data_IF_778738355825
#
_entry.id   IF_778738355825
#
_cell.length_a   1.000
_cell.length_b   1.000
_cell.length_c   1.000
_cell.angle_alpha   90.00
_cell.angle_beta   90.00
_cell.angle_gamma   90.00
#
_symmetry.space_group_name_H-M   'P 1'
#
loop_
_entity.id
_entity.type
_entity.pdbx_description
1 polymer ?
#
# COMPACT_ATOMS: atom_id res chain seq x y z
N UNK A 1 10.26 8.50 1.33
CA UNK A 1 10.36 9.33 2.66
C UNK A 1 9.95 10.22 2.84
N UNK A 2 11.31 11.23 2.26
CA UNK A 2 11.82 12.68 2.12
C UNK A 2 10.21 13.58 1.76
N UNK A 3 9.61 13.06 0.99
CA UNK A 3 8.45 14.10 -0.30
C UNK A 3 6.90 12.98 0.41
N UNK A 4 7.21 12.02 1.62
CA UNK A 4 6.12 11.29 1.86
C UNK A 4 4.70 12.59 2.46
N UNK A 5 5.11 13.69 2.89
CA UNK A 5 4.05 15.14 2.98
C UNK A 5 3.69 15.64 1.61
N UNK A 6 3.94 15.02 0.44
CA UNK A 6 3.89 15.59 -0.50
C UNK A 6 2.70 14.61 -1.07
N UNK A 7 2.10 13.64 -0.49
CA UNK A 7 1.22 12.04 -0.71
C UNK A 7 -0.18 12.97 -0.55
N UNK A 8 -1.01 13.36 -0.86
CA UNK A 8 -1.90 13.38 -0.83
C UNK A 8 -3.24 13.28 -0.99
N UNK A 9 -3.28 11.98 -1.21
CA UNK A 9 -4.56 10.78 -1.60
C UNK A 9 -4.19 9.54 -1.11
N UNK A 10 -5.62 9.02 -0.38
CA UNK A 10 -5.08 7.47 0.06
C UNK A 10 -4.60 6.39 -0.62
N UNK A 11 -3.73 5.90 0.08
CA UNK A 11 -2.72 4.65 -0.75
C UNK A 11 -2.69 3.15 0.11
N UNK A 12 -2.86 2.66 -0.98
CA UNK A 12 -2.64 1.32 -0.23
C UNK A 12 -1.71 0.90 -0.61
N UNK A 13 -0.41 0.00 0.45
CA UNK A 13 0.72 -0.88 0.15
C UNK A 13 0.44 -2.36 0.45
N UNK A 14 1.06 -2.84 -0.33
CA UNK A 14 0.98 -4.59 0.04
C UNK A 14 2.26 -4.79 -0.41
N UNK A 15 3.03 -5.54 0.63
CA UNK A 15 4.19 -6.41 0.35
C UNK A 15 4.64 -7.97 0.37
N UNK A 16 5.11 -8.82 0.30
CA UNK A 16 5.46 -9.83 1.05
C UNK A 16 6.46 -9.97 1.73
N UNK A 17 6.18 -10.28 3.09
CA UNK A 17 7.16 -10.22 4.49
C UNK A 17 8.61 -10.86 4.12
N UNK A 18 8.86 -11.87 3.02
CA UNK A 18 10.14 -12.29 2.68
C UNK A 18 10.37 -11.52 1.84
N UNK A 19 10.01 -10.50 1.36
CA UNK A 19 10.91 -10.18 0.04
C UNK A 19 12.54 -9.70 0.60
N UNK A 20 13.31 -10.47 -0.44
CA UNK A 20 14.65 -10.45 -0.64
C UNK A 20 14.96 -9.70 -1.74
N UNK A 21 14.78 -9.16 -2.61
CA UNK A 21 15.15 -8.41 -4.03
C UNK A 21 15.76 -7.14 -3.47
N UNK A 22 16.82 -7.07 -3.75
CA UNK A 22 17.38 -6.04 -4.27
C UNK A 22 16.59 -4.66 -4.48
N UNK A 23 16.43 -3.89 -3.20
CA UNK A 23 15.91 -2.25 -3.84
C UNK A 23 14.49 -2.90 -3.74
N UNK A 24 13.80 -3.57 -3.23
CA UNK A 24 12.28 -3.63 -2.52
C UNK A 24 12.06 -4.65 -1.08
N UNK A 25 13.11 -4.37 -0.09
CA UNK A 25 13.02 -4.96 0.99
C UNK A 25 11.62 -4.78 2.00
N UNK A 26 11.03 -4.88 2.81
CA UNK A 26 9.80 -4.68 3.26
C UNK A 26 10.29 -3.07 3.99
N UNK A 27 11.31 -2.76 4.73
CA UNK A 27 11.29 -2.12 5.65
C UNK A 27 11.31 -0.30 4.39
N UNK A 28 11.37 -0.73 3.14
CA UNK A 28 10.63 0.42 2.30
C UNK A 28 9.47 1.08 2.44
N UNK A 29 8.29 0.06 2.44
CA UNK A 29 7.05 -0.29 2.51
C UNK A 29 6.41 0.08 3.94
N UNK A 30 7.65 -0.55 4.96
CA UNK A 30 7.52 0.37 6.21
C UNK A 30 7.03 1.37 6.78
N UNK A 31 8.34 1.58 6.51
CA UNK A 31 8.67 3.34 6.90
C UNK A 31 7.90 3.91 6.29
N UNK A 32 7.33 3.74 4.79
CA UNK A 32 6.16 4.36 3.52
C UNK A 32 5.17 4.58 4.43
N UNK A 33 4.67 4.00 4.93
CA UNK A 33 3.53 3.79 5.73
C UNK A 33 3.67 4.69 6.96
N UNK A 34 4.50 4.45 7.88
CA UNK A 34 4.58 5.49 9.25
C UNK A 34 5.10 6.96 8.90
N UNK A 35 5.32 7.06 7.56
CA UNK A 35 5.91 8.31 7.02
C UNK A 35 4.61 9.44 6.56
N UNK A 36 3.77 8.68 5.86
CA UNK A 36 2.48 8.84 5.76
C UNK A 36 1.20 9.24 7.02
N UNK A 37 1.75 7.88 7.23
CA UNK A 37 0.84 8.13 8.75
C UNK A 37 1.09 9.60 9.67
N UNK A 38 2.55 9.89 9.59
CA UNK A 38 2.75 10.74 10.59
C UNK A 38 2.93 12.34 9.95
N UNK A 39 2.61 12.18 8.65
CA UNK A 39 2.10 13.60 8.08
C UNK A 39 0.59 13.60 7.77
N UNK A 40 0.09 12.50 9.12
CA UNK A 40 -1.78 12.69 9.04
C UNK A 40 -2.12 12.41 7.11
N UNK A 41 -1.42 11.66 6.02
CA UNK A 41 -1.93 11.19 5.27
C UNK A 41 -3.03 9.77 5.50
N UNK A 42 -3.43 9.31 4.47
CA UNK A 42 -4.43 7.89 4.87
C UNK A 42 -3.59 7.21 3.99
N UNK A 43 -3.33 5.82 4.51
CA UNK A 43 -2.60 4.41 4.35
C UNK A 43 -2.95 3.48 4.87
N UNK A 44 -3.00 2.60 4.27
CA UNK A 44 -2.78 1.00 4.49
C UNK A 44 -1.44 0.40 4.40
N UNK A 45 -0.82 -0.35 5.14
CA UNK A 45 -0.19 -1.11 4.52
C UNK A 45 -0.62 -2.73 5.09
N UNK A 46 -0.62 -3.79 4.14
CA UNK A 46 -0.56 -5.16 4.10
C UNK A 46 0.48 -5.83 3.94
N UNK A 47 1.00 -6.89 4.82
CA UNK A 47 2.20 -7.36 4.82
C UNK A 47 1.65 -8.95 4.59
N UNK A 48 2.43 -9.41 3.72
CA UNK A 48 1.81 -10.96 3.19
C UNK A 48 2.68 -11.68 3.97
N UNK A 49 2.36 -12.91 4.99
CA UNK A 49 3.48 -13.45 5.68
C UNK A 49 4.18 -14.84 4.62
N UNK A 50 5.37 -15.23 4.72
CA UNK A 50 6.12 -15.84 3.79
C UNK A 50 6.06 -15.72 2.23
N UNK A 51 5.31 -14.56 1.52
CA UNK A 51 5.72 -14.07 -0.19
C UNK A 51 7.00 -13.62 0.13
N UNK A 52 7.65 -13.66 -0.90
CA UNK A 52 8.59 -13.13 -1.23
C UNK A 52 8.36 -12.15 -2.47
N UNK A 53 9.11 -11.04 -2.91
CA UNK A 53 8.69 -10.37 -4.25
C UNK A 53 7.64 -10.70 -5.34
N UNK A 54 7.70 -11.91 -5.41
CA UNK A 54 6.22 -11.98 -6.12
C UNK A 54 5.03 -13.29 -5.15
N UNK A 55 4.19 -12.90 -5.54
CA UNK A 55 3.29 -13.54 -4.60
C UNK A 55 2.49 -15.08 -5.19
N UNK A 56 2.67 -15.93 -4.19
CA UNK A 56 2.77 -17.07 -4.78
C UNK A 56 1.41 -18.26 -4.25
N UNK A 57 0.94 -17.88 -3.23
CA UNK A 57 0.04 -18.58 -2.53
C UNK A 57 -1.13 -18.31 -3.08
N UNK A 58 -2.27 -19.02 -3.22
CA UNK A 58 -3.62 -18.66 -3.77
C UNK A 58 -4.14 -17.63 -2.69
N UNK A 59 -3.67 -18.39 -1.77
CA UNK A 59 -4.55 -17.30 -0.51
C UNK A 59 -3.83 -15.76 -0.65
N UNK A 60 -2.70 -15.84 -0.37
CA UNK A 60 -1.94 -14.27 -0.68
C UNK A 60 -2.46 -13.19 -1.72
N UNK A 61 -2.64 -14.09 -3.11
CA UNK A 61 -3.33 -13.26 -4.05
C UNK A 61 -4.90 -13.23 -3.96
N UNK A 62 -5.56 -13.83 -3.41
CA UNK A 62 -6.95 -13.67 -3.07
C UNK A 62 -7.06 -12.67 -2.25
N UNK A 63 -6.18 -12.74 -1.19
CA UNK A 63 -6.52 -11.52 -0.16
C UNK A 63 -5.53 -10.27 -0.75
N UNK A 64 -4.73 -10.18 -1.37
CA UNK A 64 -4.26 -9.13 -2.49
C UNK A 64 -5.37 -8.51 -3.28
N UNK A 65 -5.97 -9.22 -3.62
CA UNK A 65 -7.57 -8.86 -4.84
C UNK A 65 -8.59 -8.75 -3.98
N UNK A 66 -9.06 -8.39 -2.55
CA UNK A 66 -9.68 -8.29 -1.66
C UNK A 66 -9.57 -6.86 -1.21
N UNK A 67 -8.17 -6.86 -0.93
CA UNK A 67 -7.53 -5.46 -0.51
C UNK A 67 -7.92 -4.79 -1.23
N UNK A 68 -7.29 -4.50 -2.61
CA UNK A 68 -7.41 -3.70 -3.77
C UNK A 68 -9.17 -3.46 -4.23
N UNK A 69 -10.16 -4.32 -3.90
CA UNK A 69 -11.44 -4.23 -4.45
C UNK A 69 -12.21 -3.52 -3.28
N UNK A 70 -11.32 -3.47 -2.10
CA UNK A 70 -12.43 -3.02 -1.21
C UNK A 70 -11.36 -1.29 -0.71
N UNK A 71 -10.49 -1.16 -1.22
CA UNK A 71 -9.67 -0.05 -1.21
C UNK A 71 -10.62 0.58 -2.85
N UNK A 72 -10.70 0.02 -3.54
CA UNK A 72 -11.08 0.95 -4.47
C UNK A 72 -12.88 1.50 -4.01
N UNK A 73 -13.77 0.96 -3.56
CA UNK A 73 -14.90 0.72 -3.06
C UNK A 73 -15.27 1.79 -2.17
N UNK A 74 -13.68 1.68 -1.58
CA UNK A 74 -13.94 2.88 -0.25
C UNK A 74 -13.29 4.25 -0.78
N UNK A 75 -12.40 4.44 -2.10
CA UNK A 75 -11.45 5.86 -1.76
C UNK A 75 -12.02 6.31 -3.19
N UNK A 76 -12.08 4.96 -4.67
CA UNK A 76 -12.36 5.37 -5.92
C UNK A 76 -13.78 5.43 -6.34
N UNK A 77 -14.32 4.56 -6.19
CA UNK A 77 -16.05 4.18 -6.57
C UNK A 77 -17.11 5.56 -6.84
N UNK A 78 -17.11 6.09 -5.58
CA UNK A 78 -17.90 7.65 -5.50
C UNK A 78 -17.23 8.67 -5.13
N UNK A 79 -15.60 8.87 -5.52
CA UNK A 79 -14.48 9.75 -5.54
C UNK A 79 -15.01 11.19 -6.43
N UNK A 80 -15.69 12.21 -5.50
CA UNK A 80 -15.74 13.47 -6.15
C UNK A 80 -14.77 13.61 -7.39
N UNK A 81 -15.30 14.29 -8.53
CA UNK A 81 -14.16 14.99 -9.51
C UNK A 81 -13.27 16.07 -8.81
N UNK A 82 -11.67 16.06 -9.18
CA UNK A 82 -10.75 16.99 -8.90
C UNK A 82 -11.09 18.20 -8.99
N UNK A 83 -10.94 19.01 -8.27
CA UNK A 83 -11.48 20.14 -7.68
C UNK A 83 -9.60 20.59 -8.15
N UNK A 84 -9.47 21.23 -9.55
CA UNK A 84 -7.89 21.45 -9.91
C UNK A 84 -7.63 22.92 -9.08
N UNK A 85 -6.72 22.75 -8.26
CA UNK A 85 -5.92 23.36 -8.10
C UNK A 85 -4.97 24.17 -8.43
#
# INVERSE_FOLDING_TARGET
FFYANKINEPILLIHGEADNNQGTFPIQSERLFAAIQGNGGTARLVMLPLEAHGYSARESIEHTIYEQINWFDKYVKNAQPRVKK
#
